data_IF_844346850694
#
_entry.id   IF_844346850694
#
_cell.length_a   1.000
_cell.length_b   1.000
_cell.length_c   1.000
_cell.angle_alpha   90.00
_cell.angle_beta   90.00
_cell.angle_gamma   90.00
#
_symmetry.space_group_name_H-M   'P 1'
#
loop_
_entity.id
_entity.type
_entity.pdbx_description
1 polymer ?
#
# COMPACT_ATOMS: atom_id res chain seq x y z
N UNK A 1 16.79 51.94 -30.20
CA UNK A 1 16.25 51.52 -28.89
C UNK A 1 15.02 50.62 -28.75
N UNK A 2 14.69 50.22 -30.06
CA UNK A 2 13.48 49.55 -29.87
C UNK A 2 13.61 47.60 -30.09
N UNK A 3 14.97 47.41 -30.65
CA UNK A 3 15.34 46.35 -30.80
C UNK A 3 15.47 45.37 -29.05
N UNK A 4 15.90 46.16 -28.34
CA UNK A 4 16.51 45.65 -26.64
C UNK A 4 15.23 45.21 -26.00
N UNK A 5 14.32 46.05 -26.28
CA UNK A 5 12.87 45.82 -25.21
C UNK A 5 12.40 44.51 -26.17
N UNK A 6 12.22 44.42 -27.36
CA UNK A 6 11.49 42.95 -27.92
C UNK A 6 12.88 41.80 -27.30
N UNK A 7 13.69 41.87 -27.89
CA UNK A 7 14.97 40.47 -26.59
C UNK A 7 14.58 40.26 -25.40
N UNK A 8 14.54 41.37 -24.62
CA UNK A 8 13.50 41.67 -22.96
C UNK A 8 12.48 40.45 -22.76
N UNK A 9 11.10 41.07 -23.61
CA UNK A 9 10.10 40.17 -23.80
C UNK A 9 10.55 39.39 -24.44
N UNK A 10 10.81 38.83 -25.10
CA UNK A 10 10.99 37.61 -25.35
C UNK A 10 11.82 36.24 -24.38
N UNK A 11 12.34 36.87 -23.43
CA UNK A 11 13.18 36.02 -22.38
C UNK A 11 12.57 35.90 -21.33
N UNK A 12 11.57 36.74 -20.99
CA UNK A 12 10.44 36.70 -20.23
C UNK A 12 8.86 35.28 -19.89
N UNK A 13 9.06 35.17 -21.54
CA UNK A 13 8.00 33.82 -22.07
C UNK A 13 8.06 32.68 -21.19
N UNK A 14 9.27 31.71 -20.90
CA UNK A 14 8.98 30.52 -20.12
C UNK A 14 9.63 30.61 -19.38
N UNK A 15 9.22 31.58 -18.04
CA UNK A 15 8.62 32.06 -16.81
C UNK A 15 7.15 31.74 -15.97
N UNK A 16 6.21 31.71 -17.09
CA UNK A 16 4.79 31.62 -17.06
C UNK A 16 4.09 30.18 -17.03
N UNK A 17 5.14 28.87 -17.68
CA UNK A 17 5.11 28.06 -18.09
C UNK A 17 4.56 27.24 -16.45
N UNK A 18 3.17 27.42 -16.06
CA UNK A 18 3.41 26.52 -14.59
C UNK A 18 3.17 25.32 -15.19
N UNK A 19 3.84 23.97 -14.46
CA UNK A 19 3.68 23.05 -14.64
C UNK A 19 2.60 22.51 -14.16
N UNK A 20 1.53 22.19 -14.90
CA UNK A 20 0.38 21.42 -14.43
C UNK A 20 1.12 20.33 -14.11
N UNK A 21 0.07 19.59 -13.06
CA UNK A 21 0.98 18.50 -12.09
C UNK A 21 -0.21 17.75 -13.47
N UNK A 22 0.98 16.75 -13.73
CA UNK A 22 -0.33 16.01 -14.66
C UNK A 22 -1.22 14.91 -14.39
N UNK A 23 -2.71 15.10 -14.47
CA UNK A 23 -3.53 14.30 -14.18
C UNK A 23 -3.57 12.96 -14.23
N UNK A 24 -2.98 12.55 -12.90
CA UNK A 24 -2.58 11.20 -13.10
C UNK A 24 -3.83 10.16 -13.69
N UNK A 25 -4.86 10.72 -12.91
CA UNK A 25 -6.33 10.42 -13.11
C UNK A 25 -7.04 9.86 -14.00
N UNK A 26 -6.54 10.35 -15.20
CA UNK A 26 -7.09 10.64 -16.70
C UNK A 26 -7.17 9.52 -17.23
N UNK A 27 -5.52 8.40 -16.94
CA UNK A 27 -5.07 7.23 -17.90
C UNK A 27 -5.25 6.06 -16.83
N UNK A 28 -5.99 5.90 -15.91
CA UNK A 28 -6.09 4.97 -15.36
C UNK A 28 -7.04 3.92 -15.77
N UNK A 29 -6.94 3.06 -16.17
CA UNK A 29 -8.25 1.68 -16.22
C UNK A 29 -9.16 2.16 -15.50
N UNK A 30 -10.57 2.03 -16.03
CA UNK A 30 -11.95 1.88 -15.25
C UNK A 30 -11.99 0.97 -14.26
N UNK A 31 -11.54 -0.19 -13.96
CA UNK A 31 -11.85 -0.90 -13.15
C UNK A 31 -10.98 -0.38 -11.85
N UNK A 32 -9.96 0.52 -11.77
CA UNK A 32 -9.04 0.87 -11.03
C UNK A 32 -9.82 2.63 -10.16
N UNK A 33 -9.98 3.18 -11.00
CA UNK A 33 -11.65 4.42 -10.37
C UNK A 33 -11.66 4.18 -9.33
N UNK A 34 -12.72 3.40 -9.06
CA UNK A 34 -13.65 3.19 -7.62
C UNK A 34 -12.63 2.53 -6.79
N UNK A 35 -11.36 1.98 -6.99
CA UNK A 35 -10.07 1.58 -5.79
C UNK A 35 -9.42 2.27 -5.12
N UNK A 36 -9.05 3.46 -6.36
CA UNK A 36 -8.38 5.10 -5.81
C UNK A 36 -8.91 5.45 -4.29
N UNK A 37 -10.63 5.60 -4.73
CA UNK A 37 -11.54 6.07 -3.88
C UNK A 37 -11.72 5.96 -1.74
N UNK A 38 -11.41 4.46 -2.38
CA UNK A 38 -11.23 3.57 -1.16
C UNK A 38 -9.88 2.96 -0.48
N UNK A 39 -8.79 3.25 -1.47
CA UNK A 39 -7.57 3.60 -0.83
C UNK A 39 -7.03 5.01 -0.22
N UNK A 40 -7.27 5.76 -0.54
CA UNK A 40 -7.34 7.03 -0.29
C UNK A 40 -8.22 7.38 0.94
N UNK A 41 -9.02 6.99 1.30
CA UNK A 41 -10.21 7.17 1.96
C UNK A 41 -9.44 6.15 3.34
N UNK A 42 -8.73 5.31 3.22
CA UNK A 42 -8.43 4.20 4.11
C UNK A 42 -7.10 4.69 4.64
N UNK A 43 -5.96 4.96 3.55
CA UNK A 43 -4.89 6.20 4.02
C UNK A 43 -5.02 7.13 4.93
N UNK A 44 -6.19 8.11 4.13
CA UNK A 44 -6.16 8.83 5.12
C UNK A 44 -6.81 9.00 6.76
N UNK A 45 -7.30 8.00 6.83
CA UNK A 45 -7.79 7.80 8.32
C UNK A 45 -6.55 7.05 9.01
N UNK A 46 -5.52 6.35 8.41
CA UNK A 46 -4.74 5.63 9.25
C UNK A 46 -3.66 6.51 9.97
N UNK A 47 -3.30 6.44 10.79
CA UNK A 47 -2.01 6.83 12.07
C UNK A 47 -0.72 6.94 11.09
N UNK A 48 0.25 7.37 11.30
CA UNK A 48 1.79 7.11 10.82
C UNK A 48 2.24 5.43 11.17
N UNK A 49 1.87 5.13 12.24
CA UNK A 49 2.18 4.26 12.95
C UNK A 49 1.72 2.67 12.14
N UNK A 50 0.35 3.05 12.01
CA UNK A 50 -0.48 2.20 11.04
C UNK A 50 0.09 1.99 9.38
N UNK A 51 0.14 3.18 8.97
CA UNK A 51 0.95 3.57 7.70
C UNK A 51 1.94 2.75 7.42
N UNK A 52 2.92 2.73 8.58
CA UNK A 52 4.19 1.81 8.36
C UNK A 52 4.00 0.68 8.10
N UNK A 53 2.97 0.16 9.40
CA UNK A 53 2.31 -1.26 9.77
C UNK A 53 2.21 -2.13 8.14
N UNK A 54 1.80 -1.53 7.72
CA UNK A 54 1.16 -1.79 6.48
C UNK A 54 1.97 -2.37 5.28
N UNK A 55 3.39 -1.48 5.71
CA UNK A 55 4.99 -2.03 5.16
C UNK A 55 5.28 -3.35 5.36
N UNK A 56 5.18 -3.87 6.24
CA UNK A 56 5.32 -4.98 6.36
C UNK A 56 4.51 -6.47 6.21
N UNK A 57 5.60 -7.19 5.55
CA UNK A 57 5.09 -8.52 5.98
C UNK A 57 5.27 -9.64 6.58
N UNK A 58 5.08 -10.60 7.29
CA UNK A 58 5.72 -11.03 8.16
C UNK A 58 5.51 -12.75 8.11
N UNK A 59 6.30 -13.25 8.54
CA UNK A 59 6.88 -14.65 8.39
C UNK A 59 5.69 -16.03 9.21
N UNK A 60 4.56 -16.24 8.57
CA UNK A 60 3.63 -16.93 9.20
C UNK A 60 4.19 -18.37 8.91
N UNK A 61 3.90 -19.16 9.99
CA UNK A 61 3.99 -20.53 10.33
C UNK A 61 2.80 -21.29 10.83
N UNK A 62 1.90 -22.39 9.85
CA UNK A 62 0.83 -22.97 9.96
C UNK A 62 0.93 -24.00 10.98
N UNK A 63 2.24 -24.84 11.23
CA UNK A 63 2.52 -25.89 12.41
C UNK A 63 3.96 -25.55 12.48
N UNK A 64 5.02 -26.46 13.17
CA UNK A 64 5.90 -26.81 13.65
C UNK A 64 6.11 -26.38 14.67
N UNK A 65 8.09 -26.24 15.14
CA UNK A 65 8.25 -25.65 16.17
C UNK A 65 8.08 -23.87 16.36
N UNK A 66 8.04 -23.69 14.96
CA UNK A 66 8.27 -22.45 14.67
C UNK A 66 7.11 -21.80 14.83
N UNK A 67 5.62 -22.20 15.07
CA UNK A 67 4.21 -22.09 15.17
C UNK A 67 4.20 -20.37 15.91
N UNK A 68 3.49 -19.67 15.33
CA UNK A 68 3.81 -18.33 16.02
C UNK A 68 2.11 -17.76 15.58
N UNK A 69 1.09 -18.24 16.11
CA UNK A 69 0.02 -17.35 15.54
C UNK A 69 -0.70 -16.84 16.89
N UNK A 70 -0.42 -16.85 17.77
CA UNK A 70 -0.54 -15.47 18.94
C UNK A 70 0.50 -14.33 18.57
N UNK A 71 1.59 -14.74 18.25
CA UNK A 71 2.53 -13.40 17.82
C UNK A 71 1.76 -12.68 16.51
N UNK A 72 1.38 -13.32 15.27
CA UNK A 72 0.83 -12.89 14.36
C UNK A 72 -0.58 -11.68 14.29
N UNK A 73 -1.44 -12.57 15.59
CA UNK A 73 -2.78 -11.94 16.05
C UNK A 73 -2.32 -10.43 16.61
N UNK A 74 -1.44 -10.72 17.91
CA UNK A 74 -0.90 -9.12 18.29
C UNK A 74 -0.71 -8.54 17.22
N UNK A 75 0.39 -8.75 15.98
CA UNK A 75 0.75 -7.73 15.05
C UNK A 75 -0.65 -7.04 13.90
N UNK A 76 -1.27 -8.42 14.39
CA UNK A 76 -2.51 -7.53 13.31
C UNK A 76 -3.16 -6.36 13.67
N UNK A 77 -3.52 -6.94 15.06
CA UNK A 77 -4.74 -6.07 15.83
C UNK A 77 -3.67 -4.30 16.55
N UNK A 78 -2.58 -4.75 16.66
CA UNK A 78 -1.94 -3.38 17.58
C UNK A 78 -0.84 -2.81 16.33
N UNK A 79 -0.41 -3.48 14.92
CA UNK A 79 0.89 -2.56 14.01
C UNK A 79 -0.43 -2.90 12.70
N UNK A 80 -1.15 -3.10 12.70
CA UNK A 80 -1.95 -3.68 11.56
C UNK A 80 -1.04 -3.54 10.39
N UNK A 81 -0.10 -4.90 10.16
CA UNK A 81 0.28 -5.48 9.57
C UNK A 81 -0.33 -5.60 8.34
N UNK A 82 0.93 -5.02 6.61
CA UNK A 82 -0.14 -5.17 5.66
C UNK A 82 0.03 -6.51 5.28
N UNK A 83 0.66 -7.70 4.90
CA UNK A 83 0.29 -9.07 4.97
C UNK A 83 1.28 -10.11 5.46
N UNK A 84 0.77 -11.36 5.42
CA UNK A 84 1.70 -12.23 5.87
C UNK A 84 2.30 -13.16 4.56
N UNK A 85 3.48 -13.87 5.13
CA UNK A 85 4.18 -14.79 3.76
C UNK A 85 4.60 -16.50 4.71
N UNK A 86 3.58 -16.64 4.48
CA UNK A 86 3.64 -18.79 4.84
C UNK A 86 4.95 -19.25 4.76
N UNK A 87 5.59 -19.88 6.04
CA UNK A 87 6.62 -20.80 5.46
C UNK A 87 6.19 -21.95 5.76
N UNK A 88 5.88 -22.66 6.62
CA UNK A 88 5.69 -24.26 6.60
C UNK A 88 4.19 -24.71 7.35
N UNK A 89 3.83 -25.06 7.17
CA UNK A 89 2.54 -26.47 7.87
C UNK A 89 1.68 -26.83 6.70
N UNK A 90 0.59 -27.04 6.86
CA UNK A 90 -0.26 -28.03 6.28
C UNK A 90 -0.93 -26.96 5.25
N UNK A 91 -1.85 -27.44 4.47
CA UNK A 91 -2.98 -26.41 3.26
C UNK A 91 -3.81 -26.24 3.98
N UNK A 92 -5.00 -26.95 4.70
CA UNK A 92 -5.56 -26.73 5.45
C UNK A 92 -5.28 -25.68 6.87
N UNK A 93 -4.32 -26.15 7.89
CA UNK A 93 -4.05 -25.66 8.89
C UNK A 93 -4.24 -23.51 8.34
N UNK A 94 -3.25 -23.81 6.98
CA UNK A 94 -2.43 -22.28 5.93
C UNK A 94 -4.00 -21.57 5.96
N UNK A 95 -4.49 -22.53 5.37
CA UNK A 95 -6.38 -21.64 4.99
C UNK A 95 -7.54 -21.20 6.21
N UNK A 96 -7.22 -22.09 7.29
CA UNK A 96 -7.97 -21.86 8.22
C UNK A 96 -7.21 -20.59 9.29
N UNK A 97 -6.16 -20.60 9.17
CA UNK A 97 -4.91 -19.28 9.33
C UNK A 97 -5.28 -18.28 8.95
N UNK A 98 -5.62 -18.12 7.67
CA UNK A 98 -5.69 -17.23 6.70
C UNK A 98 -7.17 -16.43 6.95
N UNK A 99 -8.15 -17.21 6.98
CA UNK A 99 -9.37 -16.57 7.25
C UNK A 99 -9.40 -16.08 8.38
N UNK A 100 -9.24 -16.83 9.79
CA UNK A 100 -8.68 -16.11 11.08
C UNK A 100 -8.52 -14.76 11.04
N UNK A 101 -6.97 -14.51 10.16
CA UNK A 101 -6.17 -13.33 10.10
C UNK A 101 -6.90 -12.55 9.49
N UNK A 102 -7.38 -13.10 8.23
CA UNK A 102 -8.42 -11.66 7.94
C UNK A 102 -9.30 -11.25 8.09
N UNK A 103 -10.05 -11.79 9.39
CA UNK A 103 -11.50 -11.31 9.80
C UNK A 103 -10.82 -10.78 11.20
N UNK A 104 -9.30 -10.99 11.49
CA UNK A 104 -9.18 -9.77 12.17
C UNK A 104 -8.76 -8.98 12.13
N UNK A 105 -8.17 -8.12 10.86
CA UNK A 105 -7.55 -6.94 10.19
C UNK A 105 -8.48 -6.76 9.72
N UNK A 106 -8.15 -5.16 10.24
CA UNK A 106 -9.19 -3.90 9.57
C UNK A 106 -9.05 -3.74 7.77
N UNK A 107 -7.55 -4.03 7.34
CA UNK A 107 -7.41 -3.69 6.57
C UNK A 107 -7.03 -5.34 5.49
N UNK A 108 -7.45 -5.87 4.67
CA UNK A 108 -7.28 -6.77 4.02
C UNK A 108 -5.62 -7.03 3.96
N UNK A 109 -5.12 -8.84 4.43
CA UNK A 109 -3.76 -8.99 4.22
C UNK A 109 -3.81 -8.93 3.01
N UNK A 110 -2.72 -8.96 2.55
CA UNK A 110 -1.60 -9.53 1.62
C UNK A 110 -1.37 -10.73 2.29
N UNK A 111 -1.68 -11.96 1.47
CA UNK A 111 -1.07 -13.55 1.35
C UNK A 111 -0.45 -13.93 0.15
N UNK A 112 0.99 -14.23 1.00
CA UNK A 112 1.89 -15.34 0.08
C UNK A 112 2.65 -16.50 0.56
N UNK A 113 2.75 -17.29 -0.02
CA UNK A 113 3.54 -18.02 0.04
C UNK A 113 4.98 -19.36 -0.27
N UNK A 114 6.17 -19.10 0.80
CA UNK A 114 6.81 -19.72 0.20
C UNK A 114 7.38 -21.28 -0.29
N UNK A 115 6.62 -21.71 -1.57
CA UNK A 115 6.45 -22.24 -1.91
C UNK A 115 7.51 -23.42 -2.64
N UNK A 116 9.11 -23.55 -2.27
CA UNK A 116 10.32 -24.29 -2.43
C UNK A 116 10.16 -25.57 -2.38
#
# INVERSE_FOLDING_TARGET
MPKILFFLYLFLIPFLVKAQPANQSANLPPLLSPALHWMDSVFNQMSLEQKIGQLYMIAAYSGGEKYNQASIEKLILENQIGGLIFMQGTATAQANQTNKFQLMSKIPLLISMDAE
#
